data_IF_253504412476
#
_entry.id   IF_253504412476
#
_cell.length_a   1.000
_cell.length_b   1.000
_cell.length_c   1.000
_cell.angle_alpha   90.00
_cell.angle_beta   90.00
_cell.angle_gamma   90.00
#
_symmetry.space_group_name_H-M   'P 1'
#
loop_
_entity.id
_entity.type
_entity.pdbx_description
1 polymer ?
#
# COMPACT_ATOMS: atom_id res chain seq x y z
N UNK A 1 -29.21 8.86 16.56
CA UNK A 1 -28.24 8.42 16.31
C UNK A 1 -27.85 7.13 17.07
N UNK A 2 -27.14 6.02 16.61
CA UNK A 2 -26.85 4.65 17.05
C UNK A 2 -25.33 4.34 17.27
N UNK A 3 -24.82 4.53 18.49
CA UNK A 3 -23.44 4.23 18.17
C UNK A 3 -23.01 2.22 18.39
N UNK A 4 -22.30 2.07 17.45
CA UNK A 4 -22.11 0.54 17.10
C UNK A 4 -20.66 0.41 17.34
N UNK A 5 -20.44 0.44 18.85
CA UNK A 5 -19.03 0.09 19.01
C UNK A 5 -19.70 -0.90 20.67
N UNK A 6 -18.57 -1.79 21.10
CA UNK A 6 -18.98 -2.78 22.09
C UNK A 6 -18.01 -4.30 22.31
N UNK A 7 -17.80 -4.88 23.10
CA UNK A 7 -16.97 -5.66 22.94
C UNK A 7 -15.77 -5.67 24.13
N UNK A 8 -14.40 -5.82 23.78
CA UNK A 8 -13.30 -5.80 24.30
C UNK A 8 -11.94 -5.48 23.26
N UNK A 9 -11.09 -4.49 23.85
CA UNK A 9 -9.95 -4.69 23.01
C UNK A 9 -8.81 -5.33 23.14
N UNK A 10 -9.09 -6.61 23.86
CA UNK A 10 -7.97 -7.28 24.68
C UNK A 10 -8.45 -8.93 24.71
N UNK A 11 -7.97 -9.86 24.43
CA UNK A 11 -8.30 -11.45 24.13
C UNK A 11 -8.84 -11.74 25.59
N UNK A 12 -8.00 -10.93 26.61
CA UNK A 12 -8.52 -11.23 28.18
C UNK A 12 -9.42 -10.44 28.78
N UNK A 13 -10.47 -9.94 27.86
CA UNK A 13 -11.58 -9.09 27.99
C UNK A 13 -11.55 -8.35 29.27
N UNK A 14 -10.38 -7.97 29.46
CA UNK A 14 -10.13 -7.10 30.42
C UNK A 14 -10.39 -5.72 30.15
N UNK A 15 -9.93 -4.90 28.97
CA UNK A 15 -10.38 -3.95 28.36
C UNK A 15 -11.26 -3.68 27.23
N UNK A 16 -12.25 -2.51 28.05
CA UNK A 16 -13.97 -2.44 26.92
C UNK A 16 -13.15 -1.80 25.48
N UNK A 17 -13.65 -1.87 24.83
CA UNK A 17 -14.05 -1.23 23.45
C UNK A 17 -14.22 -0.25 23.67
N UNK A 18 -13.84 1.19 23.24
CA UNK A 18 -14.33 2.29 23.55
C UNK A 18 -14.59 3.14 22.30
N UNK A 19 -15.22 4.36 22.23
CA UNK A 19 -15.36 5.06 21.24
C UNK A 19 -14.05 5.51 20.38
N UNK A 20 -12.75 5.78 21.08
CA UNK A 20 -11.48 5.90 20.84
C UNK A 20 -10.49 4.72 20.49
N UNK A 21 -10.95 3.70 20.68
CA UNK A 21 -10.39 2.34 20.44
C UNK A 21 -9.50 2.11 18.89
N UNK A 22 -8.12 2.03 18.61
CA UNK A 22 -7.40 2.18 17.88
C UNK A 22 -7.69 0.94 17.31
N UNK A 23 -7.02 0.44 16.04
CA UNK A 23 -6.98 -1.45 15.97
C UNK A 23 -6.15 -1.17 14.21
N UNK A 24 -5.00 -1.83 14.09
CA UNK A 24 -4.75 -2.37 12.55
C UNK A 24 -5.72 -1.90 11.82
N UNK A 25 -5.63 -1.61 10.57
CA UNK A 25 -7.46 -2.04 9.88
C UNK A 25 -6.86 -2.94 8.28
N UNK A 26 -5.39 -3.16 8.63
CA UNK A 26 -4.80 -4.18 7.37
C UNK A 26 -5.36 -3.35 5.70
N UNK A 27 -6.16 -3.67 5.04
CA UNK A 27 -6.29 -3.11 3.30
C UNK A 27 -7.42 -2.19 3.51
N UNK A 28 -7.84 -1.53 4.61
CA UNK A 28 -9.02 -0.66 4.74
C UNK A 28 -7.60 0.47 4.91
N UNK A 29 -6.60 0.51 4.93
CA UNK A 29 -5.44 1.44 4.52
C UNK A 29 -5.37 2.21 3.16
N UNK A 30 -5.78 1.01 2.46
CA UNK A 30 -5.13 1.00 0.64
C UNK A 30 -6.10 1.89 0.27
N UNK A 31 -7.61 2.45 0.24
CA UNK A 31 -8.10 3.61 -0.36
C UNK A 31 -7.54 5.42 -0.14
N UNK A 32 -6.98 5.08 1.55
CA UNK A 32 -6.07 6.41 1.94
C UNK A 32 -4.88 6.59 1.38
N UNK A 33 -3.99 5.79 1.00
CA UNK A 33 -2.97 6.39 -0.15
C UNK A 33 -3.95 6.41 -1.69
N UNK A 34 -4.31 5.73 -2.22
CA UNK A 34 -5.17 5.99 -3.55
C UNK A 34 -5.87 7.52 -3.49
N UNK A 35 -6.13 7.73 -2.21
CA UNK A 35 -6.63 9.45 -2.23
C UNK A 35 -5.44 10.36 -2.47
N UNK A 36 -4.45 10.36 -1.84
CA UNK A 36 -3.11 10.48 -1.77
C UNK A 36 -2.80 10.76 -3.59
N UNK A 37 -2.89 9.56 -4.14
CA UNK A 37 -2.41 9.54 -5.26
C UNK A 37 -3.50 10.45 -6.28
N UNK A 38 -5.05 9.87 -6.00
CA UNK A 38 -5.81 10.88 -7.41
C UNK A 38 -5.87 12.18 -6.98
N UNK A 39 -5.54 13.10 -5.21
CA UNK A 39 -5.17 14.20 -5.40
C UNK A 39 -3.87 14.83 -6.28
N UNK A 40 -3.03 14.23 -6.30
CA UNK A 40 -1.76 13.92 -7.06
C UNK A 40 -2.09 14.18 -8.40
N UNK A 41 -3.22 13.40 -9.29
CA UNK A 41 -3.74 13.71 -10.16
C UNK A 41 -3.97 14.66 -10.96
N UNK A 42 -5.24 14.90 -9.74
CA UNK A 42 -6.15 16.81 -9.57
C UNK A 42 -5.23 17.67 -10.27
N UNK A 43 -4.25 17.84 -9.01
CA UNK A 43 -3.22 18.59 -9.04
C UNK A 43 -2.07 18.88 -10.50
N UNK A 44 -2.12 17.46 -11.19
CA UNK A 44 -1.56 17.60 -12.34
C UNK A 44 0.16 17.22 -12.35
N UNK A 45 0.13 16.61 -11.07
CA UNK A 45 1.96 16.46 -10.44
C UNK A 45 1.80 14.38 -10.89
N UNK A 46 0.95 14.03 -11.07
CA UNK A 46 1.06 12.39 -11.38
C UNK A 46 -0.16 12.01 -12.26
N UNK A 47 0.65 11.52 -13.59
CA UNK A 47 -0.28 11.03 -14.75
C UNK A 47 -0.70 9.97 -14.80
N UNK A 48 -1.49 8.93 -15.07
CA UNK A 48 -2.34 7.66 -14.87
C UNK A 48 -1.91 6.84 -16.15
N UNK A 49 -1.86 7.57 -17.00
CA UNK A 49 -1.32 6.80 -17.89
C UNK A 49 0.10 6.78 -18.32
N UNK A 50 0.90 8.01 -17.86
CA UNK A 50 2.57 8.23 -17.64
C UNK A 50 2.98 6.49 -17.55
N UNK A 51 4.06 6.25 -17.92
CA UNK A 51 5.36 5.08 -17.22
C UNK A 51 5.35 5.09 -15.98
N UNK A 52 5.29 4.47 -15.18
CA UNK A 52 5.34 4.65 -13.92
C UNK A 52 6.94 4.78 -13.54
N UNK A 53 8.19 4.37 -14.20
CA UNK A 53 9.20 5.15 -14.61
C UNK A 53 9.60 6.53 -14.45
N UNK A 54 8.85 7.38 -14.63
CA UNK A 54 8.79 9.07 -14.84
C UNK A 54 8.70 9.20 -13.43
N UNK A 55 8.40 8.86 -12.72
CA UNK A 55 7.97 8.97 -11.04
C UNK A 55 8.91 8.11 -10.19
N UNK A 56 9.07 6.71 -10.67
CA UNK A 56 10.30 6.33 -9.79
C UNK A 56 11.30 5.55 -11.19
N UNK A 57 11.95 6.13 -11.57
CA UNK A 57 12.80 5.33 -12.56
C UNK A 57 13.84 4.26 -12.41
N UNK A 58 13.64 3.44 -10.92
CA UNK A 58 14.33 2.60 -10.63
C UNK A 58 13.18 1.40 -10.82
N UNK A 59 11.79 1.42 -11.16
CA UNK A 59 10.96 0.39 -11.21
C UNK A 59 11.15 -0.34 -12.45
N UNK A 60 11.39 -1.52 -12.61
CA UNK A 60 11.76 -2.40 -13.61
C UNK A 60 10.52 -2.39 -14.72
N UNK A 61 9.21 -2.66 -13.99
CA UNK A 61 8.08 -3.76 -14.20
C UNK A 61 7.46 -2.72 -15.34
N UNK A 62 7.02 -3.23 -17.00
CA UNK A 62 6.82 -2.27 -17.69
C UNK A 62 5.06 -1.72 -17.68
N UNK A 63 5.07 -0.71 -16.89
CA UNK A 63 3.70 -0.40 -16.35
C UNK A 63 3.25 1.03 -15.92
N UNK A 64 2.18 1.52 -16.31
CA UNK A 64 1.58 2.70 -16.33
C UNK A 64 1.16 2.96 -15.00
N UNK A 65 1.12 4.29 -14.37
CA UNK A 65 0.84 4.68 -12.76
C UNK A 65 -0.67 3.75 -12.60
N UNK A 66 -1.62 4.18 -13.39
CA UNK A 66 -2.24 3.25 -13.13
C UNK A 66 -2.81 1.54 -13.22
N UNK A 67 -1.88 1.23 -13.76
CA UNK A 67 -1.58 0.07 -13.47
C UNK A 67 -1.33 -0.58 -12.38
N UNK A 68 -0.25 0.14 -11.47
CA UNK A 68 -0.05 0.12 -10.17
C UNK A 68 -0.56 0.11 -9.33
N UNK A 69 -1.40 1.08 -9.16
CA UNK A 69 -2.67 1.40 -8.16
C UNK A 69 -4.17 0.45 -8.76
N UNK A 70 -4.21 -0.29 -9.55
CA UNK A 70 -4.79 -1.39 -9.62
C UNK A 70 -4.41 -2.48 -9.36
N UNK A 71 -3.75 -2.86 -9.44
CA UNK A 71 -2.70 -4.46 -9.14
C UNK A 71 -2.98 -5.32 -10.30
N UNK A 72 -2.54 -4.05 -11.67
CA UNK A 72 -2.06 -4.69 -12.95
C UNK A 72 -0.75 -4.77 -13.28
N UNK A 73 0.30 -4.15 -12.39
CA UNK A 73 1.91 -4.14 -12.74
C UNK A 73 2.62 -5.55 -12.67
N UNK A 74 2.08 -6.71 -12.38
CA UNK A 74 2.48 -7.49 -12.35
C UNK A 74 3.55 -7.98 -11.00
N UNK A 75 3.57 -6.76 -10.49
CA UNK A 75 4.49 -6.67 -8.94
C UNK A 75 3.38 -7.15 -8.39
N UNK A 76 3.63 -8.37 -7.65
CA UNK A 76 2.54 -8.72 -6.58
C UNK A 76 3.07 -9.25 -5.00
N UNK A 77 4.29 -9.74 -5.39
CA UNK A 77 5.36 -10.35 -4.06
C UNK A 77 6.77 -10.31 -4.16
N UNK A 78 7.79 -10.20 -3.57
CA UNK A 78 8.94 -9.72 -3.18
C UNK A 78 9.47 -11.86 -3.96
N UNK A 79 10.29 -11.30 -4.91
CA UNK A 79 10.93 -12.63 -5.19
C UNK A 79 11.68 -13.40 -4.70
N UNK A 80 11.92 -12.79 -3.40
CA UNK A 80 13.00 -13.49 -2.05
C UNK A 80 12.27 -13.71 -1.05
N UNK A 81 12.17 -14.13 0.18
CA UNK A 81 12.13 -14.19 1.72
C UNK A 81 12.94 -12.84 2.12
N UNK A 82 12.11 -11.96 2.73
CA UNK A 82 13.14 -10.85 3.34
C UNK A 82 12.90 -10.91 4.83
N UNK A 83 13.50 -9.92 5.74
CA UNK A 83 12.87 -10.06 7.24
C UNK A 83 12.08 -9.16 7.42
N UNK A 84 11.30 -9.14 8.66
CA UNK A 84 10.11 -8.51 9.03
C UNK A 84 10.17 -6.76 8.85
N UNK A 85 11.80 -6.82 9.04
CA UNK A 85 12.03 -5.31 9.37
C UNK A 85 12.23 -4.70 8.22
N UNK A 86 12.24 -5.27 6.56
CA UNK A 86 12.20 -4.78 5.46
C UNK A 86 11.41 -4.51 5.18
N UNK A 87 9.94 -4.42 5.88
CA UNK A 87 8.35 -4.10 6.02
C UNK A 87 8.14 -2.65 6.48
N UNK A 88 9.52 -2.64 7.67
CA UNK A 88 9.59 -1.37 8.16
C UNK A 88 10.68 -0.24 7.81
N UNK A 89 11.35 -0.65 6.73
CA UNK A 89 12.03 0.30 6.20
C UNK A 89 12.04 0.56 4.64
N UNK A 90 11.68 1.74 4.32
CA UNK A 90 10.98 3.09 2.97
C UNK A 90 12.08 1.72 2.05
N UNK A 91 13.45 2.66 2.06
CA UNK A 91 14.01 2.68 1.27
C UNK A 91 14.15 1.57 0.56
N UNK A 92 14.85 0.32 1.39
CA UNK A 92 14.60 -1.06 1.36
C UNK A 92 13.72 -1.69 0.74
N UNK A 93 12.42 -1.84 1.21
CA UNK A 93 11.15 -2.19 0.27
C UNK A 93 11.12 -1.84 -0.85
N UNK A 94 11.24 -0.48 -1.41
CA UNK A 94 11.36 0.11 -2.28
C UNK A 94 12.29 -0.30 -3.67
N UNK A 95 13.31 -0.30 -3.08
CA UNK A 95 14.28 -0.87 -3.73
C UNK A 95 14.55 -2.46 -3.66
N UNK A 96 13.77 -3.21 -3.45
CA UNK A 96 13.45 -4.59 -3.19
C UNK A 96 12.33 -4.57 -4.35
N UNK A 97 11.48 -3.57 -4.46
CA UNK A 97 10.47 -4.12 -5.02
C UNK A 97 10.38 -3.36 -6.90
N UNK A 98 11.58 -1.99 -6.66
CA UNK A 98 11.77 -1.69 -8.19
C UNK A 98 12.85 -3.13 -8.59
N UNK A 99 13.55 -3.80 -7.66
CA UNK A 99 14.62 -5.10 -8.63
C UNK A 99 13.41 -6.29 -9.16
N UNK A 100 12.20 -5.99 -8.61
CA UNK A 100 11.65 -7.37 -9.14
C UNK A 100 11.76 -7.47 -11.01
N UNK A 101 11.73 -8.97 -10.64
CA UNK A 101 11.57 -9.43 -12.35
C UNK A 101 10.29 -9.11 -12.97
N UNK A 102 9.68 -9.21 -13.70
CA UNK A 102 8.42 -8.83 -14.38
C UNK A 102 7.86 -10.36 -14.84
N UNK A 103 7.13 -11.01 -14.05
CA UNK A 103 6.60 -12.18 -14.44
C UNK A 103 5.96 -12.72 -15.46
N UNK A 104 6.27 -12.17 -16.83
CA UNK A 104 5.91 -12.36 -17.87
C UNK A 104 6.87 -12.00 -19.15
N UNK A 105 7.12 -13.56 -19.63
CA UNK A 105 7.49 -13.70 -21.20
C UNK A 105 6.84 -15.59 -21.09
#
# INVERSE_FOLDING_TARGET
>A
MVDLWGGYADSGRRRRWEAGSVVQPYSVSKPFAAVCALWLVQAGRLDQDAPVQRHWPEFRAPARVRQVLSHQAGVVMLDQPVPTEAFYDWEWLCALLAAQHYAHG
#
